data_IF_736417485239
#
_entry.id   IF_736417485239
#
_cell.length_a   1.000
_cell.length_b   1.000
_cell.length_c   1.000
_cell.angle_alpha   90.00
_cell.angle_beta   90.00
_cell.angle_gamma   90.00
#
_symmetry.space_group_name_H-M   'P 1'
#
loop_
_entity.id
_entity.type
_entity.pdbx_description
1 polymer ?
#
# COMPACT_ATOMS: atom_id res chain seq x y z
N UNK A 1 0.38 -6.20 17.37
CA UNK A 1 1.82 -6.02 17.20
C UNK A 1 1.82 -4.70 17.14
N UNK A 2 1.02 -3.75 15.88
CA UNK A 2 0.92 -2.38 15.58
C UNK A 2 -0.32 -1.79 16.61
N UNK A 3 -0.92 -2.06 17.45
CA UNK A 3 -2.33 -1.52 17.95
C UNK A 3 -1.53 -1.16 19.05
N UNK A 4 -0.53 -1.10 19.34
CA UNK A 4 0.23 0.45 20.38
C UNK A 4 0.59 1.62 19.80
N UNK A 5 0.53 0.87 18.49
CA UNK A 5 0.76 2.88 18.20
C UNK A 5 -0.89 3.35 17.27
N UNK A 6 -0.74 4.77 17.12
CA UNK A 6 -1.64 5.53 17.09
C UNK A 6 -1.42 5.35 15.05
N UNK A 7 -2.98 5.45 14.76
CA UNK A 7 -3.25 5.14 13.25
C UNK A 7 -1.61 5.95 12.28
N UNK A 8 -2.09 7.07 12.44
CA UNK A 8 -0.76 7.97 12.27
C UNK A 8 0.36 7.21 12.09
N UNK A 9 1.31 6.73 13.42
CA UNK A 9 2.40 6.30 13.85
C UNK A 9 2.23 4.79 12.66
N UNK A 10 1.27 3.93 12.58
CA UNK A 10 1.42 2.83 12.14
C UNK A 10 1.46 3.04 10.27
N UNK A 11 1.12 4.55 10.30
CA UNK A 11 1.13 4.45 8.70
C UNK A 11 2.35 5.05 8.35
N UNK A 12 2.92 5.65 9.23
CA UNK A 12 4.42 6.56 9.14
C UNK A 12 5.56 5.07 9.05
N UNK A 13 5.35 3.98 9.83
CA UNK A 13 5.90 2.47 9.47
C UNK A 13 5.60 1.99 8.26
N UNK A 14 4.38 1.93 7.59
CA UNK A 14 4.31 1.81 6.23
C UNK A 14 5.36 2.25 5.41
N UNK A 15 4.87 3.44 5.47
CA UNK A 15 6.06 4.81 4.82
C UNK A 15 6.90 4.16 4.94
N UNK A 16 8.21 4.18 6.02
CA UNK A 16 9.32 3.88 6.21
C UNK A 16 10.02 2.69 5.83
N UNK A 17 8.76 1.57 6.02
CA UNK A 17 9.11 -0.18 5.51
C UNK A 17 9.89 0.20 3.94
N UNK A 18 8.76 0.23 3.11
CA UNK A 18 8.59 0.88 2.03
C UNK A 18 10.35 1.49 1.35
N UNK A 19 10.23 2.80 1.55
CA UNK A 19 11.62 3.72 1.40
C UNK A 19 12.61 2.61 1.64
N UNK A 20 13.14 1.89 2.74
CA UNK A 20 13.93 1.11 3.09
C UNK A 20 14.35 0.17 2.18
N UNK A 21 13.53 -0.72 1.92
CA UNK A 21 13.38 -1.62 1.08
C UNK A 21 13.92 -1.44 -0.47
N UNK A 22 13.05 -0.54 -0.49
CA UNK A 22 13.31 -0.16 -1.72
C UNK A 22 14.33 0.64 -2.32
N UNK A 23 14.91 1.53 -1.34
CA UNK A 23 16.18 1.83 -1.68
C UNK A 23 17.91 1.09 -1.81
N UNK A 24 17.41 0.05 -0.52
CA UNK A 24 18.34 -1.05 -0.69
C UNK A 24 18.29 -1.73 -2.34
N UNK A 25 17.25 -2.21 -2.49
CA UNK A 25 17.11 -2.73 -4.04
C UNK A 25 17.92 -1.80 -4.82
N UNK A 26 17.55 -0.63 -4.79
CA UNK A 26 17.92 0.38 -6.19
C UNK A 26 19.60 0.31 -5.74
N UNK A 27 19.76 0.32 -4.92
CA UNK A 27 21.30 0.44 -4.14
C UNK A 27 22.06 -0.43 -4.89
N UNK A 28 21.61 -1.74 -5.13
CA UNK A 28 21.86 -3.18 -5.45
C UNK A 28 22.23 -3.44 -6.64
N UNK A 29 21.21 -2.98 -7.54
CA UNK A 29 21.14 -2.32 -8.56
C UNK A 29 19.98 -1.90 -9.45
N UNK A 30 20.16 -0.65 -9.48
CA UNK A 30 19.16 0.20 -10.22
C UNK A 30 17.81 -0.26 -11.03
N UNK A 31 18.43 -1.00 -12.09
CA UNK A 31 17.38 -1.47 -13.11
C UNK A 31 16.47 -2.24 -12.92
N UNK A 32 17.52 -3.51 -12.34
CA UNK A 32 16.88 -4.75 -11.63
C UNK A 32 15.58 -4.28 -10.34
N UNK A 33 16.51 -3.70 -9.33
CA UNK A 33 15.73 -3.19 -8.23
C UNK A 33 14.88 -2.70 -8.43
N UNK A 34 14.39 -1.64 -9.86
CA UNK A 34 13.14 -1.65 -10.29
C UNK A 34 12.58 -2.47 -10.54
N UNK A 35 12.64 -3.27 -11.21
CA UNK A 35 11.70 -4.33 -11.77
C UNK A 35 11.64 -4.92 -10.44
N UNK A 36 12.00 -5.36 -9.90
CA UNK A 36 11.87 -5.70 -8.69
C UNK A 36 10.30 -5.39 -7.41
N UNK A 37 10.88 -3.72 -7.63
CA UNK A 37 9.90 -2.96 -6.77
C UNK A 37 8.56 -3.05 -7.37
N UNK A 38 8.16 -2.96 -8.78
CA UNK A 38 7.50 -2.56 -9.65
C UNK A 38 6.78 -3.97 -9.24
N UNK A 39 7.56 -5.27 -9.92
CA UNK A 39 6.56 -6.64 -9.85
C UNK A 39 5.57 -7.15 -8.07
N UNK A 40 6.78 -6.60 -7.28
CA UNK A 40 6.62 -6.93 -6.22
C UNK A 40 5.50 -6.15 -5.26
N UNK A 41 5.35 -4.79 -5.72
CA UNK A 41 3.98 -3.71 -5.40
C UNK A 41 2.85 -4.22 -6.13
N UNK A 42 3.14 -4.31 -7.33
CA UNK A 42 1.91 -4.97 -8.03
C UNK A 42 1.29 -6.28 -7.91
N UNK A 43 2.11 -7.46 -7.32
CA UNK A 43 1.61 -8.40 -6.88
C UNK A 43 0.86 -8.39 -5.40
N UNK A 44 1.41 -7.48 -4.35
CA UNK A 44 0.42 -7.46 -2.92
C UNK A 44 -0.32 -6.39 -3.40
N UNK A 45 -0.54 -6.00 -4.21
CA UNK A 45 -1.87 -4.78 -4.37
C UNK A 45 -2.74 -5.79 -5.18
N UNK A 46 -2.83 -6.55 -5.95
CA UNK A 46 -3.41 -7.74 -6.84
C UNK A 46 -4.17 -8.56 -5.51
N UNK A 47 -2.87 -9.15 -4.51
CA UNK A 47 -3.28 -9.72 -3.58
C UNK A 47 -4.32 -9.25 -2.52
N UNK A 48 -4.12 -8.46 -2.28
CA UNK A 48 -5.06 -6.95 -1.70
C UNK A 48 -6.24 -7.22 -2.14
N UNK A 49 -6.06 -6.52 -3.48
CA UNK A 49 -7.36 -6.68 -3.83
C UNK A 49 -8.50 -7.71 -4.52
N UNK A 50 -8.23 -8.82 -4.34
CA UNK A 50 -8.48 -10.25 -4.33
C UNK A 50 -9.02 -10.43 -3.28
N UNK A 51 -8.27 -9.90 -1.97
CA UNK A 51 -8.63 -10.49 -0.58
C UNK A 51 -10.24 -9.90 -0.59
N UNK A 52 -9.93 -8.41 -0.64
CA UNK A 52 -11.13 -7.60 -0.48
C UNK A 52 -12.09 -7.76 -1.24
N UNK A 53 -11.83 -8.35 -2.36
CA UNK A 53 -13.36 -9.05 -3.30
C UNK A 53 -13.68 -9.91 -2.28
N UNK A 54 -12.99 -11.04 -1.82
CA UNK A 54 -13.25 -12.29 -0.82
C UNK A 54 -14.27 -12.07 -0.03
N UNK A 55 -13.38 -11.34 1.07
CA UNK A 55 -14.18 -10.20 1.91
C UNK A 55 -15.74 -10.13 2.18
N UNK A 56 -15.51 -8.98 0.44
CA UNK A 56 -16.78 -8.47 0.16
C UNK A 56 -18.52 -9.65 -0.24
N UNK A 57 -17.89 -10.45 -0.94
CA UNK A 57 -18.48 -11.08 -1.44
C UNK A 57 -18.93 -12.09 -0.27
N UNK A 58 -17.96 -12.48 0.56
CA UNK A 58 -18.67 -13.39 1.70
C UNK A 58 -19.75 -12.78 2.72
N UNK A 59 -19.29 -11.05 2.80
CA UNK A 59 -20.02 -10.26 3.83
C UNK A 59 -21.37 -10.10 2.83
N UNK A 60 -21.73 -10.33 1.90
CA UNK A 60 -23.10 -9.98 0.86
C UNK A 60 -22.99 -8.97 0.52
N UNK A 61 -21.66 -8.29 0.58
CA UNK A 61 -21.29 -6.94 -0.30
C UNK A 61 -21.08 -6.38 -1.93
N UNK A 62 -21.77 -5.62 -1.97
CA UNK A 62 -21.66 -4.88 -3.75
C UNK A 62 -20.06 -4.91 -4.11
N UNK A 63 -19.86 -5.62 -5.29
CA UNK A 63 -18.19 -5.06 -5.72
C UNK A 63 -18.35 -4.07 -6.91
N UNK A 64 -18.41 -3.67 -6.19
CA UNK A 64 -18.10 -1.93 -6.89
C UNK A 64 -16.98 -0.88 -6.16
N UNK A 65 -16.93 0.52 -6.77
CA UNK A 65 -15.73 1.26 -6.79
C UNK A 65 -16.15 2.06 -5.12
N UNK A 66 -17.31 2.42 -4.71
CA UNK A 66 -17.85 2.53 -3.84
C UNK A 66 -17.40 1.99 -2.19
N UNK A 67 -17.46 0.87 -2.89
CA UNK A 67 -17.81 -0.14 -1.49
C UNK A 67 -16.04 -0.54 -1.32
N UNK A 68 -14.83 -1.11 -2.53
CA UNK A 68 -13.73 -0.70 -2.64
C UNK A 68 -12.98 0.50 -1.42
N UNK A 69 -13.25 1.95 -2.44
CA UNK A 69 -13.37 2.62 -1.64
C UNK A 69 -13.80 3.35 -0.31
N UNK A 70 -14.50 2.38 0.52
CA UNK A 70 -15.07 2.76 1.78
C UNK A 70 -14.03 1.26 2.21
N UNK A 71 -14.11 0.45 1.90
CA UNK A 71 -12.87 -0.72 2.72
C UNK A 71 -11.80 -0.22 2.73
N UNK A 72 -11.13 0.20 1.81
CA UNK A 72 -9.72 0.61 1.48
C UNK A 72 -9.32 1.68 0.89
N UNK A 73 -9.57 3.59 1.81
CA UNK A 73 -9.76 4.93 1.19
C UNK A 73 -8.26 5.53 0.99
N UNK A 74 -7.50 4.58 0.49
CA UNK A 74 -6.25 4.68 0.45
C UNK A 74 -5.26 5.22 1.77
N UNK A 75 -4.96 6.36 2.06
CA UNK A 75 -4.41 6.56 3.47
C UNK A 75 -5.50 6.85 4.25
N UNK A 76 -6.94 7.15 3.98
CA UNK A 76 -7.78 7.92 3.86
C UNK A 76 -8.61 7.79 5.73
N UNK A 77 -7.71 7.32 6.73
CA UNK A 77 -7.66 7.07 8.24
C UNK A 77 -6.93 8.64 8.95
N UNK A 78 -6.01 8.87 8.10
CA UNK A 78 -4.73 9.73 8.12
C UNK A 78 -5.31 11.44 7.82
N UNK A 79 -5.02 12.42 9.00
CA UNK A 79 -5.64 13.42 9.45
C UNK A 79 -4.68 14.04 7.91
N UNK A 80 -3.34 13.89 7.77
CA UNK A 80 -2.57 14.59 6.80
C UNK A 80 -2.71 14.12 5.47
N UNK A 81 -3.41 13.40 5.44
CA UNK A 81 -4.32 12.71 3.88
C UNK A 81 -5.14 13.61 3.58
N UNK A 82 -5.24 14.66 2.75
CA UNK A 82 -6.34 15.82 1.91
C UNK A 82 -6.43 15.17 0.80
N UNK A 83 -7.58 14.85 0.29
CA UNK A 83 -8.34 14.43 -0.04
C UNK A 83 -9.83 15.28 -0.94
N UNK A 84 -9.85 15.15 -2.44
CA UNK A 84 -11.34 15.80 -2.50
C UNK A 84 -11.78 14.64 -4.02
N UNK A 85 -12.99 14.35 -3.65
CA UNK A 85 -13.51 13.83 -4.30
C UNK A 85 -14.09 14.14 -5.54
N UNK A 86 -13.70 13.71 -7.08
CA UNK A 86 -14.51 14.73 -7.85
C UNK A 86 -16.08 13.68 -8.64
N UNK A 87 -15.70 12.40 -8.43
CA UNK A 87 -16.84 11.16 -9.17
C UNK A 87 -16.40 10.29 -7.56
N UNK A 88 -18.01 10.17 -7.08
CA UNK A 88 -17.81 8.70 -6.35
C UNK A 88 -19.40 7.68 -6.82
N UNK A 89 -19.23 6.85 -7.59
CA UNK A 89 -20.07 6.10 -8.27
C UNK A 89 -19.32 4.94 -8.15
N UNK A 90 -20.53 3.84 -8.43
CA UNK A 90 -20.09 2.56 -8.35
C UNK A 90 -19.15 1.72 -9.78
N UNK A 91 -19.98 2.25 -10.63
CA UNK A 91 -18.36 2.30 -12.14
C UNK A 91 -16.99 3.27 -12.07
N UNK A 92 -17.17 4.63 -11.56
CA UNK A 92 -16.32 5.41 -11.89
C UNK A 92 -15.87 5.66 -10.49
N UNK A 93 -14.53 6.12 -10.06
CA UNK A 93 -14.17 6.72 -8.94
C UNK A 93 -13.21 8.02 -9.41
N UNK A 94 -13.20 9.50 -8.87
CA UNK A 94 -11.86 10.15 -9.75
C UNK A 94 -11.87 10.86 -8.14
N UNK A 95 -10.15 11.12 -7.74
CA UNK A 95 -10.06 12.37 -6.46
C UNK A 95 -8.75 12.77 -6.92
N UNK A 96 -8.49 14.07 -6.42
CA UNK A 96 -7.87 14.94 -6.13
C UNK A 96 -6.72 14.55 -5.02
N UNK A 97 -6.01 14.27 -4.55
CA UNK A 97 -4.77 14.16 -3.56
C UNK A 97 -3.96 15.70 -3.14
N UNK A 98 -4.49 16.29 -1.74
CA UNK A 98 -3.42 17.68 -1.98
C UNK A 98 -2.73 17.55 -0.88
N UNK A 99 -2.85 16.35 0.08
CA UNK A 99 -1.34 15.85 0.99
C UNK A 99 -1.51 15.15 1.00
N UNK A 100 -0.20 14.39 1.21
CA UNK A 100 0.23 12.91 1.00
C UNK A 100 0.82 12.53 2.27
N UNK A 101 1.02 11.92 3.62
CA UNK A 101 2.10 12.06 4.58
C UNK A 101 3.06 10.92 3.83
N UNK A 102 2.78 10.03 2.99
CA UNK A 102 3.69 9.42 2.25
C UNK A 102 4.51 9.67 1.45
N UNK A 103 4.07 10.83 0.54
CA UNK A 103 4.93 11.56 -1.02
C UNK A 103 5.70 12.25 -0.02
N UNK A 104 5.65 13.02 1.36
CA UNK A 104 6.17 13.86 2.23
C UNK A 104 7.41 12.68 3.17
N UNK A 105 7.05 11.83 3.68
CA UNK A 105 7.88 10.81 3.72
C UNK A 105 9.04 10.46 3.13
N UNK A 106 8.54 10.09 2.10
CA UNK A 106 9.62 9.20 0.69
C UNK A 106 10.38 10.88 0.22
N UNK A 107 9.72 12.26 0.17
CA UNK A 107 10.34 13.07 -0.22
C UNK A 107 11.78 13.26 0.73
N UNK A 108 11.25 13.45 2.03
CA UNK A 108 12.29 13.21 3.21
C UNK A 108 13.86 12.37 3.20
N UNK A 109 13.43 11.64 2.81
CA UNK A 109 14.00 10.49 2.21
C UNK A 109 14.93 9.69 0.84
N UNK A 110 15.12 11.12 0.01
CA UNK A 110 15.69 10.82 -1.29
C UNK A 110 14.40 9.75 -2.09
N UNK A 111 13.50 9.30 -1.44
CA UNK A 111 12.77 8.11 -1.92
C UNK A 111 11.69 8.31 -2.86
N UNK A 112 11.31 9.50 -3.32
CA UNK A 112 10.50 10.20 -4.19
C UNK A 112 10.37 9.25 -5.42
N UNK A 113 11.14 8.35 -6.21
CA UNK A 113 11.30 7.70 -7.47
C UNK A 113 10.84 6.06 -6.92
N UNK A 114 11.18 5.68 -5.66
CA UNK A 114 10.60 4.84 -5.49
C UNK A 114 9.28 4.60 -4.89
N UNK A 115 8.63 5.67 -4.88
CA UNK A 115 7.22 6.51 -4.58
C UNK A 115 6.13 6.16 -5.55
N UNK A 116 6.81 6.96 -6.51
CA UNK A 116 6.17 7.38 -7.94
C UNK A 116 5.63 5.74 -8.26
N UNK A 117 6.71 4.73 -8.59
CA UNK A 117 6.92 3.24 -8.61
C UNK A 117 5.14 2.54 -7.80
N UNK A 118 5.49 3.06 -6.34
CA UNK A 118 4.24 2.18 -5.63
C UNK A 118 3.07 3.22 -5.84
N UNK A 119 2.65 3.84 -6.30
CA UNK A 119 1.46 4.90 -6.52
C UNK A 119 0.78 3.79 -7.75
N UNK A 120 1.71 3.78 -8.87
CA UNK A 120 1.68 3.68 -10.19
C UNK A 120 0.80 2.08 -9.96
N UNK A 121 1.84 1.37 -9.74
CA UNK A 121 2.06 -0.25 -9.68
C UNK A 121 0.89 -0.91 -8.19
N UNK A 122 0.74 0.21 -7.31
CA UNK A 122 -0.37 -0.64 -6.49
C UNK A 122 -1.75 -0.23 -6.98
N UNK A 123 -2.15 1.08 -7.16
CA UNK A 123 -3.84 1.32 -7.94
C UNK A 123 -3.87 0.41 -8.91
N UNK A 124 -2.73 0.06 -10.03
CA UNK A 124 -3.08 -0.99 -11.21
C UNK A 124 -3.47 -2.24 -10.98
N UNK A 125 -2.53 -2.66 -9.39
CA UNK A 125 -2.64 -4.28 -9.04
C UNK A 125 -3.62 -4.15 -8.31
N UNK A 126 -4.20 -3.06 -7.06
CA UNK A 126 -5.48 -3.23 -6.81
C UNK A 126 -6.87 -3.64 -7.15
N UNK A 127 -6.58 -2.60 -8.79
CA UNK A 127 -8.04 -2.89 -8.97
C UNK A 127 -7.63 -4.04 -9.99
N UNK A 128 -7.08 -4.88 -10.83
CA UNK A 128 -6.73 -5.80 -11.57
C UNK A 128 -7.04 -6.82 -10.15
N UNK A 129 -6.97 -7.09 -9.15
CA UNK A 129 -7.63 -8.19 -8.02
C UNK A 129 -8.78 -8.04 -7.90
N UNK A 130 -9.16 -6.38 -7.32
CA UNK A 130 -10.85 -6.42 -7.22
C UNK A 130 -11.76 -6.59 -8.17
N UNK A 131 -11.59 -6.20 -9.29
CA UNK A 131 -12.28 -6.24 -10.40
C UNK A 131 -12.19 -7.56 -11.36
N UNK A 132 -11.53 -8.97 -11.38
CA UNK A 132 -10.90 -9.64 -11.99
C UNK A 132 -10.09 -9.48 -13.23
N UNK A 133 -9.46 -8.18 -12.89
CA UNK A 133 -9.31 -7.65 -14.29
C UNK A 133 -9.67 -6.87 -15.24
N UNK A 134 -10.94 -6.74 -15.05
CA UNK A 134 -11.69 -5.87 -16.06
C UNK A 134 -11.71 -4.22 -15.93
N UNK A 135 -10.95 -3.97 -14.47
CA UNK A 135 -11.26 -3.03 -14.06
C UNK A 135 -10.30 -1.68 -14.62
N UNK A 136 -9.97 -0.91 -14.31
CA UNK A 136 -8.70 0.25 -14.84
C UNK A 136 -8.77 1.44 -13.99
N UNK A 137 -7.43 1.79 -13.42
CA UNK A 137 -6.59 2.71 -12.69
C UNK A 137 -5.79 4.01 -13.96
N UNK A 138 -5.64 4.98 -13.39
CA UNK A 138 -4.74 5.66 -14.28
C UNK A 138 -4.53 6.49 -12.86
N UNK A 139 -3.04 6.83 -12.42
CA UNK A 139 -2.58 7.24 -11.89
C UNK A 139 -1.81 8.97 -13.01
N UNK A 140 -2.45 9.82 -12.54
CA UNK A 140 -1.90 11.11 -13.44
C UNK A 140 -0.93 11.93 -12.68
N UNK A 141 -1.02 12.85 -12.51
CA UNK A 141 0.28 13.89 -11.65
C UNK A 141 0.51 13.30 -10.17
N UNK A 142 1.17 13.51 -9.84
CA UNK A 142 2.05 12.77 -8.58
C UNK A 142 2.47 13.52 -7.42
N UNK A 143 2.35 13.87 -6.21
CA UNK A 143 3.21 14.53 -5.38
C UNK A 143 4.14 13.64 -4.80
N UNK A 144 4.75 13.09 -5.64
CA UNK A 144 6.31 12.22 -5.60
C UNK A 144 6.62 13.20 -6.69
N UNK A 145 6.05 13.73 -7.89
CA UNK A 145 7.05 14.50 -8.54
C UNK A 145 7.11 16.25 -8.36
N UNK A 146 8.13 16.93 -7.94
CA UNK A 146 8.21 17.91 -7.68
C UNK A 146 7.33 19.24 -8.08
N UNK A 147 6.97 18.50 -9.30
CA UNK A 147 6.26 19.69 -10.75
C UNK A 147 5.04 19.62 -10.29
N UNK A 148 4.60 18.99 -9.51
CA UNK A 148 2.70 18.12 -9.30
C UNK A 148 2.45 19.20 -8.23
N UNK A 149 1.25 19.56 -8.00
CA UNK A 149 0.40 20.10 -6.72
C UNK A 149 -0.43 18.74 -6.33
N UNK A 150 -0.66 17.94 -6.76
CA UNK A 150 -1.75 17.09 -6.21
C UNK A 150 -1.57 15.70 -7.21
N UNK A 151 -2.22 14.91 -6.61
CA UNK A 151 -2.48 13.73 -7.53
C UNK A 151 -3.41 13.55 -7.98
N UNK A 152 -3.79 13.05 -8.97
CA UNK A 152 -4.95 13.42 -9.30
C UNK A 152 -5.64 11.28 -10.27
N UNK A 153 -6.25 11.03 -9.65
CA UNK A 153 -6.00 9.52 -9.65
C UNK A 153 -7.58 8.86 -10.24
N UNK A 154 -7.61 8.17 -11.11
CA UNK A 154 -9.47 7.72 -11.42
C UNK A 154 -9.02 5.93 -11.59
N UNK A 155 -10.23 5.56 -11.91
CA UNK A 155 -10.68 4.11 -11.54
C UNK A 155 -11.70 4.11 -11.97
N UNK A 156 -11.95 2.86 -12.89
CA UNK A 156 -13.19 2.57 -13.91
C UNK A 156 -13.55 1.34 -13.64
N UNK A 157 -14.91 0.66 -13.24
CA UNK A 157 -15.17 -0.97 -13.32
C UNK A 157 -16.28 -0.43 -14.00
N UNK A 158 -16.37 -0.76 -15.23
CA UNK A 158 -17.59 -0.25 -16.01
C UNK A 158 -18.34 -1.41 -16.68
N UNK A 159 -19.41 -1.79 -16.20
CA UNK A 159 -20.49 -2.87 -16.27
C UNK A 159 -20.20 -3.52 -17.77
N UNK A 160 -20.25 -2.84 -19.27
CA UNK A 160 -19.82 -2.75 -20.22
C UNK A 160 -18.32 -4.13 -20.54
N UNK A 161 -18.07 -4.20 -19.08
CA UNK A 161 -16.78 -4.72 -19.22
C UNK A 161 -16.79 -5.94 -18.22
N UNK A 162 -18.11 -6.46 -17.51
CA UNK A 162 -18.24 -7.49 -17.04
C UNK A 162 -18.80 -8.41 -17.30
N UNK A 163 -18.93 -9.49 -16.88
CA UNK A 163 -19.16 -11.02 -16.90
C UNK A 163 -20.72 -11.28 -16.60
N UNK A 164 -21.72 -11.67 -16.58
CA UNK A 164 -22.85 -11.66 -15.97
C UNK A 164 -22.63 -11.96 -14.55
N UNK A 165 -22.11 -12.74 -13.90
CA UNK A 165 -21.31 -13.43 -12.84
C UNK A 165 -21.26 -11.75 -11.72
N UNK A 166 -20.17 -10.93 -12.71
CA UNK A 166 -19.44 -9.65 -12.03
C UNK A 166 -20.97 -8.83 -11.79
N UNK A 167 -22.18 -8.90 -12.90
CA UNK A 167 -22.99 -8.13 -13.08
C UNK A 167 -23.66 -8.14 -11.91
N UNK A 168 -23.64 -9.50 -11.19
CA UNK A 168 -24.90 -10.30 -10.18
C UNK A 168 -24.45 -9.36 -8.77
N UNK A 169 -22.88 -10.15 -8.78
CA UNK A 169 -21.96 -9.32 -7.86
C UNK A 169 -21.84 -7.93 -7.40
N UNK A 170 -22.12 -7.05 -8.58
CA UNK A 170 -22.26 -5.38 -8.93
C UNK A 170 -23.61 -5.25 -8.38
N UNK A 171 -24.50 -5.70 -8.53
CA UNK A 171 -26.04 -5.27 -7.96
C UNK A 171 -26.22 -5.30 -6.54
N UNK A 172 -25.25 -6.42 -6.02
CA UNK A 172 -25.43 -6.51 -4.38
C UNK A 172 -25.92 -4.54 -3.55
N UNK A 173 -26.50 -5.32 -2.58
CA UNK A 173 -26.97 -3.35 -1.60
C UNK A 173 -25.86 -3.41 -0.49
N UNK A 174 -25.17 -4.74 -0.09
CA UNK A 174 -24.47 -4.78 1.23
C UNK A 174 -23.02 -3.51 0.85
N UNK A 175 -22.83 -2.91 2.06
CA UNK A 175 -21.89 -1.96 1.71
C UNK A 175 -20.71 -2.55 2.62
N UNK A 176 -19.49 -2.12 2.05
CA UNK A 176 -17.96 -2.25 2.82
C UNK A 176 -18.03 -1.02 3.66
N UNK A 177 -17.06 -1.36 5.16
CA UNK A 177 -16.95 -0.20 6.29
C UNK A 177 -15.37 -0.52 5.90
N UNK A 178 -14.69 0.69 6.38
CA UNK A 178 -13.11 0.43 6.19
C UNK A 178 -12.51 -0.43 7.43
N UNK A 179 -11.75 -1.20 7.51
CA UNK A 179 -11.34 -1.86 8.79
C UNK A 179 -9.44 -1.43 8.19
N UNK A 180 -8.71 -0.82 9.21
CA UNK A 180 -7.63 -0.62 8.54
C UNK A 180 -6.75 -1.52 9.15
N UNK A 181 -5.91 -2.55 8.13
CA UNK A 181 -5.27 -4.13 8.07
C UNK A 181 -3.97 -3.09 8.14
N UNK A 182 -3.17 -1.92 8.53
CA UNK A 182 -1.98 -2.12 8.65
C UNK A 182 -1.19 -2.53 8.32
N UNK A 183 -0.97 -3.62 9.21
CA UNK A 183 -0.21 -4.28 9.42
C UNK A 183 0.02 -5.69 8.96
N UNK A 184 -1.15 -6.13 8.01
CA UNK A 184 -1.30 -7.18 7.10
C UNK A 184 -0.71 -6.26 5.47
N UNK A 185 -0.83 -5.02 5.55
CA UNK A 185 -0.35 -4.20 4.44
C UNK A 185 1.23 -4.35 4.30
N UNK A 186 2.11 -4.23 5.81
CA UNK A 186 3.15 -4.66 5.89
C UNK A 186 3.39 -5.79 5.35
N UNK A 187 3.33 -6.93 5.85
CA UNK A 187 3.43 -8.06 5.56
C UNK A 187 2.96 -8.35 4.33
N UNK A 188 2.06 -8.60 3.54
CA UNK A 188 1.67 -8.51 2.12
C UNK A 188 3.03 -7.60 1.42
N UNK A 189 3.17 -6.39 1.36
CA UNK A 189 3.89 -5.37 1.14
C UNK A 189 5.30 -6.37 0.82
N UNK A 190 6.03 -6.87 2.08
CA UNK A 190 7.39 -7.57 2.08
C UNK A 190 7.34 -9.03 1.50
N UNK A 191 6.28 -9.47 1.45
CA UNK A 191 6.17 -10.76 0.64
C UNK A 191 6.17 -10.66 -0.60
N UNK A 192 5.49 -9.65 -1.26
CA UNK A 192 5.18 -9.18 -2.30
C UNK A 192 6.69 -9.29 -3.41
N UNK A 193 7.36 -8.26 -2.51
CA UNK A 193 8.91 -8.27 -2.94
C UNK A 193 9.64 -9.01 -2.49
N UNK A 194 9.64 -10.01 -1.68
CA UNK A 194 10.55 -11.44 -1.26
C UNK A 194 9.99 -12.24 -2.53
N UNK A 195 8.79 -12.49 -3.00
CA UNK A 195 8.21 -13.59 -4.03
C UNK A 195 8.93 -12.72 -5.46
N UNK A 196 9.66 -11.28 -5.53
CA UNK A 196 10.56 -11.10 -6.62
C UNK A 196 11.59 -11.21 -6.66
N UNK A 197 12.18 -10.93 -5.65
CA UNK A 197 13.54 -10.77 -5.17
C UNK A 197 14.36 -12.55 -5.34
N UNK A 198 13.39 -13.35 -4.69
CA UNK A 198 13.61 -15.10 -5.19
C UNK A 198 13.89 -15.11 -6.49
N UNK A 199 13.10 -14.65 -7.27
CA UNK A 199 13.13 -14.91 -8.63
C UNK A 199 14.28 -14.12 -9.32
N UNK A 200 15.49 -13.48 -8.99
CA UNK A 200 16.65 -12.54 -9.18
C UNK A 200 17.84 -13.22 -8.48
N UNK A 201 17.89 -13.87 -7.49
CA UNK A 201 18.67 -14.61 -6.77
C UNK A 201 19.10 -13.97 -5.62
N UNK A 202 20.28 -14.63 -5.34
CA UNK A 202 20.87 -14.49 -3.38
C UNK A 202 20.96 -13.01 -3.00
N UNK A 203 21.38 -12.14 -4.39
CA UNK A 203 21.88 -11.46 -4.03
C UNK A 203 20.85 -10.09 -4.01
N UNK A 204 20.04 -10.14 -4.50
CA UNK A 204 18.63 -9.76 -4.52
C UNK A 204 17.96 -9.81 -3.22
N UNK A 205 17.80 -11.47 -2.93
CA UNK A 205 17.31 -11.43 -1.55
C UNK A 205 18.30 -10.73 -0.20
N UNK A 206 19.73 -11.05 -0.23
CA UNK A 206 20.04 -10.15 0.80
C UNK A 206 19.87 -9.02 0.61
N UNK A 207 19.90 -8.01 -0.50
CA UNK A 207 19.56 -6.38 -0.33
C UNK A 207 18.29 -6.06 0.44
N UNK A 208 17.67 -7.02 -0.43
CA UNK A 208 15.78 -7.08 0.51
C UNK A 208 16.22 -7.01 2.06
N UNK A 209 16.80 -8.27 2.39
CA UNK A 209 17.07 -8.06 4.05
C UNK A 209 17.50 -6.97 4.50
N UNK A 210 18.99 -6.10 4.25
CA UNK A 210 19.51 -4.85 4.02
C UNK A 210 18.69 -3.94 4.75
N UNK A 211 17.40 -4.13 3.33
CA UNK A 211 16.59 -2.61 3.58
C UNK A 211 15.80 -3.26 4.80
N UNK A 212 14.95 -4.63 4.86
CA UNK A 212 14.30 -4.67 6.52
C UNK A 212 15.27 -4.49 7.69
N UNK A 213 16.39 -4.73 7.78
CA UNK A 213 17.61 -4.70 8.93
C UNK A 213 17.47 -2.98 9.11
N UNK A 214 17.23 -2.32 7.94
CA UNK A 214 17.52 -0.71 8.04
C UNK A 214 16.26 -0.20 8.35
N UNK A 215 15.16 -0.60 8.29
CA UNK A 215 14.00 -0.51 8.71
C UNK A 215 13.87 -0.48 10.08
N UNK A 216 14.05 -1.75 10.79
CA UNK A 216 14.26 -1.70 12.32
C UNK A 216 14.88 -1.31 13.17
N UNK A 217 16.19 -1.03 12.07
CA UNK A 217 16.98 -0.01 13.27
C UNK A 217 16.36 1.68 12.77
N UNK A 218 15.69 1.71 12.12
CA UNK A 218 15.21 3.18 11.78
C UNK A 218 13.80 3.39 12.89
N UNK A 219 13.23 2.43 13.35
CA UNK A 219 12.29 2.05 14.16
C UNK A 219 13.29 2.67 15.24
N UNK A 220 13.76 1.91 16.10
CA UNK A 220 14.72 2.30 17.57
C UNK A 220 15.23 4.07 16.93
N UNK A 221 15.53 4.01 15.76
CA UNK A 221 16.03 6.03 16.03
C UNK A 221 15.21 6.92 15.87
N UNK A 222 14.23 6.65 15.05
CA UNK A 222 13.63 7.89 15.34
C UNK A 222 12.18 7.59 15.83
N UNK A 223 11.21 6.35 15.99
CA UNK A 223 10.25 6.36 17.35
C UNK A 223 10.30 7.27 18.71
N UNK A 224 11.83 6.83 19.27
CA UNK A 224 11.73 7.75 20.52
C UNK A 224 11.75 9.18 20.51
N UNK A 225 12.01 10.06 19.05
CA UNK A 225 11.79 11.12 18.93
C UNK A 225 10.40 11.70 18.77
N UNK A 226 9.26 10.84 19.05
CA UNK A 226 7.95 11.34 18.75
C UNK A 226 7.29 11.01 19.41
N UNK A 227 7.93 11.31 20.65
CA UNK A 227 7.65 11.70 22.22
C UNK A 227 6.06 12.08 22.26
N UNK A 228 5.06 11.59 22.74
CA UNK A 228 3.33 12.12 22.53
C UNK A 228 2.47 11.51 21.32
N UNK A 229 3.12 10.80 20.07
CA UNK A 229 2.60 9.99 19.32
C UNK A 229 2.17 8.64 19.58
N UNK A 230 3.17 7.92 20.60
CA UNK A 230 3.11 6.57 21.30
C UNK A 230 2.74 6.78 22.55
N UNK A 231 2.21 5.51 22.49
CA UNK A 231 1.51 4.85 24.04
C UNK A 231 2.68 5.15 24.48
N UNK A 232 3.03 5.89 25.73
CA UNK A 232 3.97 6.14 26.93
C UNK A 232 5.01 4.30 27.53
N UNK A 233 4.13 3.59 27.41
CA UNK A 233 4.53 2.18 27.64
C UNK A 233 4.85 1.42 26.55
N UNK A 234 4.73 1.24 25.55
CA UNK A 234 5.14 1.10 24.26
C UNK A 234 6.84 0.20 24.58
N UNK A 235 6.75 -0.92 24.16
CA UNK A 235 7.79 -2.21 24.30
C UNK A 235 8.76 -1.79 22.83
N UNK A 236 9.17 -1.28 22.42
CA UNK A 236 9.64 -1.09 20.95
C UNK A 236 10.57 -2.46 20.71
N UNK A 237 11.13 -2.42 21.67
CA UNK A 237 12.27 -3.79 21.44
C UNK A 237 11.43 -5.02 21.18
N UNK A 238 10.26 -5.17 22.02
CA UNK A 238 9.65 -6.33 21.84
C UNK A 238 8.24 -6.19 20.50
N UNK A 239 8.17 -5.31 20.00
CA UNK A 239 7.60 -4.71 18.62
C UNK A 239 8.83 -5.30 17.63
N UNK A 240 9.74 -4.65 17.64
CA UNK A 240 10.88 -5.03 16.46
C UNK A 240 11.16 -6.36 16.42
N UNK A 241 11.18 -6.98 17.74
CA UNK A 241 11.68 -8.67 17.35
C UNK A 241 9.90 -9.35 17.32
N UNK A 242 8.90 -9.22 17.59
CA UNK A 242 7.96 -9.59 16.96
C UNK A 242 7.84 -9.42 14.99
N UNK A 243 8.30 -8.44 14.76
CA UNK A 243 8.40 -8.04 13.36
C UNK A 243 9.60 -8.84 12.58
N UNK A 244 10.84 -8.89 13.06
CA UNK A 244 12.06 -9.87 13.01
C UNK A 244 11.26 -10.86 12.67
N UNK A 245 10.59 -11.46 13.60
CA UNK A 245 10.23 -12.91 13.62
C UNK A 245 9.25 -13.25 12.10
N UNK A 246 8.35 -12.39 12.23
CA UNK A 246 7.21 -12.23 11.39
C UNK A 246 7.78 -12.09 10.41
N UNK A 247 8.55 -11.17 9.72
CA UNK A 247 9.32 -11.18 8.29
C UNK A 247 9.93 -12.62 8.30
N UNK A 248 10.61 -12.93 9.38
CA UNK A 248 11.81 -14.37 8.69
C UNK A 248 11.34 -15.43 9.37
N UNK A 249 10.34 -15.38 9.93
CA UNK A 249 9.01 -17.04 9.40
C UNK A 249 8.68 -17.30 7.35
N UNK A 250 9.18 -16.75 6.94
CA UNK A 250 9.04 -16.82 5.64
C UNK A 250 10.08 -17.96 5.09
N UNK A 251 11.02 -18.35 5.26
CA UNK A 251 11.62 -19.64 4.65
C UNK A 251 11.03 -20.60 4.32
#
# INVERSE_FOLDING_TARGET
MLEQFNGQVQFDCFGMLYAELSAALLRWDRAKGERVIRQGVEEYAREKGTQLRLRQVEGGMGIHLQNLFAAQPCCGSDKRFDRLSRRDEKQAQLMEVHSCPLAELWAARDGSFAGSLYCEEYAHGLMKGYTDGVGQANVSNALTYPRDHCCVLSFYYRLANMTPRQQEEFAQEGTAVCEPHVWENMLGLYRGLLRAVERQGAEASEALRQGLDAFLEGLHREFPQQKGRMDPDVDLDGVVEEMRAAFGQQE
#
